data_IF_835648145584
#
_entry.id   IF_835648145584
#
_cell.length_a   1.000
_cell.length_b   1.000
_cell.length_c   1.000
_cell.angle_alpha   90.00
_cell.angle_beta   90.00
_cell.angle_gamma   90.00
#
_symmetry.space_group_name_H-M   'P 1'
#
loop_
_entity.id
_entity.type
_entity.pdbx_description
1 polymer ?
#
# COMPACT_ATOMS: atom_id res chain seq x y z
N UNK A 1 -13.61 -1.79 -6.40
CA UNK A 1 -12.30 -0.70 -6.46
C UNK A 1 -13.20 0.44 -5.97
N UNK A 2 -12.58 1.29 -5.09
CA UNK A 2 -12.67 2.46 -4.50
C UNK A 2 -12.39 3.41 -5.97
N UNK A 3 -13.07 4.26 -6.71
CA UNK A 3 -13.16 5.52 -7.51
C UNK A 3 -12.72 6.62 -7.22
N UNK A 4 -13.15 7.01 -5.49
CA UNK A 4 -11.88 8.12 -5.48
C UNK A 4 -12.82 8.33 -4.06
N UNK A 5 -11.37 9.30 -3.27
CA UNK A 5 -11.82 10.06 -1.73
C UNK A 5 -12.06 11.34 -1.78
N UNK A 6 -13.12 11.60 -0.96
CA UNK A 6 -13.18 13.61 -0.88
C UNK A 6 -12.56 13.48 0.54
N UNK A 7 -12.03 14.38 0.77
CA UNK A 7 -11.64 14.91 2.56
C UNK A 7 -12.13 16.51 2.63
N UNK A 8 -12.89 16.21 3.92
CA UNK A 8 -13.26 17.78 4.64
C UNK A 8 -12.68 17.70 5.94
N UNK A 9 -11.99 18.19 6.53
CA UNK A 9 -11.65 18.84 7.39
C UNK A 9 -10.57 17.34 8.38
N UNK A 10 -10.20 16.31 7.32
CA UNK A 10 -9.83 15.13 7.69
C UNK A 10 -8.27 15.23 8.19
N UNK A 11 -8.12 15.49 9.41
CA UNK A 11 -6.63 15.45 9.95
C UNK A 11 -5.90 17.01 9.44
N UNK A 12 -4.51 16.96 8.35
CA UNK A 12 -3.99 18.15 7.81
C UNK A 12 -4.92 18.58 6.80
N UNK A 13 -5.92 17.49 5.95
CA UNK A 13 -6.68 17.76 4.61
C UNK A 13 -7.89 18.52 4.75
N UNK A 14 -8.04 19.48 4.50
CA UNK A 14 -9.05 20.57 4.54
C UNK A 14 -10.58 20.26 3.56
N UNK A 15 -10.08 20.29 2.40
CA UNK A 15 -10.92 20.53 1.41
C UNK A 15 -10.08 20.18 -0.37
N UNK A 16 -9.90 18.07 -0.71
CA UNK A 16 -9.70 17.54 -1.13
C UNK A 16 -10.03 16.28 -2.07
N UNK A 17 -10.26 16.34 -2.66
CA UNK A 17 -10.76 15.11 -3.41
C UNK A 17 -9.69 14.57 -4.40
N UNK A 18 -9.07 12.70 -4.46
CA UNK A 18 -8.59 12.38 -5.04
C UNK A 18 -9.23 10.86 -5.62
N UNK A 19 -8.91 11.14 -7.02
CA UNK A 19 -9.48 10.15 -8.01
C UNK A 19 -8.42 8.99 -7.52
N UNK A 20 -9.00 8.10 -7.54
CA UNK A 20 -7.93 6.35 -7.78
C UNK A 20 -7.68 5.78 -8.93
N UNK A 21 -6.45 5.05 -9.10
CA UNK A 21 -6.33 4.14 -10.40
C UNK A 21 -6.11 2.94 -9.88
N UNK A 22 -6.21 1.66 -10.36
CA UNK A 22 -5.99 0.96 -9.72
C UNK A 22 -4.52 0.53 -9.14
N UNK A 23 -3.30 1.10 -9.71
CA UNK A 23 -2.84 1.42 -9.07
C UNK A 23 -1.81 3.09 -8.23
N UNK A 24 -1.61 2.89 -7.25
CA UNK A 24 -1.75 4.96 -6.72
C UNK A 24 -0.24 4.31 -5.94
N UNK A 25 0.83 5.58 -6.70
CA UNK A 25 1.73 5.75 -5.54
C UNK A 25 1.90 7.06 -5.53
N UNK A 26 1.54 7.39 -3.78
CA UNK A 26 1.51 8.91 -3.17
C UNK A 26 3.18 8.70 -2.61
N UNK A 27 3.34 9.81 -2.77
CA UNK A 27 5.03 10.94 -2.91
C UNK A 27 4.59 11.84 -1.95
N UNK A 28 5.28 12.34 -1.18
CA UNK A 28 5.48 13.86 -0.38
C UNK A 28 6.14 13.73 0.60
N UNK A 29 6.39 14.96 1.58
CA UNK A 29 7.14 15.15 2.93
C UNK A 29 6.25 14.30 3.80
N UNK A 30 7.39 14.26 4.93
CA UNK A 30 6.32 13.80 5.77
C UNK A 30 5.52 14.73 6.87
N UNK A 31 4.10 14.31 7.03
CA UNK A 31 3.09 14.53 7.72
C UNK A 31 2.48 15.11 6.56
N UNK A 32 2.52 15.17 5.39
CA UNK A 32 1.79 15.63 4.30
C UNK A 32 -0.03 15.12 3.53
N UNK A 33 0.28 13.85 4.75
CA UNK A 33 -0.93 12.98 4.80
C UNK A 33 -1.38 12.05 4.06
N UNK A 34 -0.24 11.14 3.40
CA UNK A 34 0.46 10.12 3.06
C UNK A 34 -0.54 8.72 3.71
N UNK A 35 -0.21 8.99 5.01
CA UNK A 35 -0.84 8.09 6.18
C UNK A 35 -2.03 8.16 6.45
N UNK A 36 -2.58 9.40 6.53
CA UNK A 36 -3.71 9.74 6.36
C UNK A 36 -4.94 9.32 5.70
N UNK A 37 -4.40 9.13 4.12
CA UNK A 37 -5.38 8.21 2.95
C UNK A 37 -5.35 6.52 3.34
N UNK A 38 -4.48 6.35 3.70
CA UNK A 38 -4.57 5.14 4.02
C UNK A 38 -5.40 4.69 5.27
N UNK A 39 -5.01 5.40 6.42
CA UNK A 39 -6.00 5.83 7.68
C UNK A 39 -7.39 5.78 7.04
N UNK A 40 -7.76 6.54 6.18
CA UNK A 40 -8.69 7.10 5.68
C UNK A 40 -9.82 5.59 5.33
N UNK A 41 -9.05 4.87 4.22
CA UNK A 41 -9.38 3.67 3.59
C UNK A 41 -9.74 2.63 5.07
N UNK A 42 -8.62 2.13 5.87
CA UNK A 42 -8.59 1.08 7.07
C UNK A 42 -9.70 1.31 7.67
N UNK A 43 -9.93 3.25 7.67
CA UNK A 43 -11.49 3.23 8.90
C UNK A 43 -12.78 3.25 8.31
N UNK A 44 -12.71 3.12 7.03
CA UNK A 44 -13.96 2.74 5.85
C UNK A 44 -14.09 1.42 5.70
N UNK A 45 -13.14 0.34 6.25
CA UNK A 45 -13.29 -0.54 6.27
C UNK A 45 -13.91 -0.95 7.90
N UNK A 46 -13.37 -1.02 9.17
CA UNK A 46 -13.86 -0.44 9.68
C UNK A 46 -14.63 -0.61 10.16
N UNK A 47 -15.67 0.71 9.93
CA UNK A 47 -16.86 1.03 10.28
C UNK A 47 -17.93 0.42 9.23
N UNK A 48 -17.39 0.13 8.04
CA UNK A 48 -18.57 -1.14 7.31
C UNK A 48 -18.55 -2.34 8.06
N UNK A 49 -17.71 -2.95 8.57
CA UNK A 49 -17.39 -4.23 9.43
C UNK A 49 -18.49 -3.86 10.86
N UNK A 50 -18.77 -2.37 11.24
CA UNK A 50 -19.55 -2.55 12.54
C UNK A 50 -20.75 -2.18 12.44
N UNK A 51 -21.59 -3.06 13.43
CA UNK A 51 -23.37 -2.78 13.44
C UNK A 51 -23.97 -1.56 13.02
N UNK A 52 -22.97 -0.66 13.71
CA UNK A 52 -23.62 1.03 13.05
C UNK A 52 -23.07 1.43 12.01
N UNK A 53 -23.10 0.94 11.01
CA UNK A 53 -23.01 1.38 9.64
C UNK A 53 -24.67 1.25 9.13
N UNK A 54 -24.93 2.88 8.97
CA UNK A 54 -26.62 2.97 8.69
C UNK A 54 -27.00 2.83 6.92
N UNK A 55 -27.33 2.21 6.62
CA UNK A 55 -27.76 3.07 5.20
C UNK A 55 -28.92 3.58 5.48
N UNK A 56 -29.13 4.81 4.61
CA UNK A 56 -29.92 6.05 5.09
C UNK A 56 -29.73 7.04 4.22
N UNK A 57 -30.41 7.45 3.20
CA UNK A 57 -30.32 8.97 2.50
C UNK A 57 -29.57 9.92 3.04
N UNK A 58 -28.08 10.29 2.44
CA UNK A 58 -27.77 11.72 3.37
C UNK A 58 -28.40 12.43 3.99
N UNK A 59 -27.96 12.83 4.79
CA UNK A 59 -28.81 14.34 5.58
C UNK A 59 -27.93 15.39 5.49
N UNK A 60 -28.09 16.76 4.86
CA UNK A 60 -27.40 17.58 4.67
C UNK A 60 -27.07 18.34 6.28
N UNK A 61 -25.93 17.72 6.89
CA UNK A 61 -25.55 18.97 7.63
C UNK A 61 -24.37 19.72 7.38
N UNK A 62 -24.68 20.94 7.29
CA UNK A 62 -23.97 21.94 7.30
C UNK A 62 -22.84 22.24 8.21
N UNK A 63 -21.29 21.39 7.72
CA UNK A 63 -19.96 21.75 8.45
C UNK A 63 -19.91 20.46 9.56
N UNK A 64 -18.59 19.75 9.32
CA UNK A 64 -17.10 20.24 9.03
C UNK A 64 -16.55 18.91 8.63
N UNK A 65 -16.07 17.95 9.02
CA UNK A 65 -15.90 16.94 9.25
C UNK A 65 -16.32 15.60 8.28
N UNK A 66 -16.32 15.46 7.45
CA UNK A 66 -16.56 14.19 6.51
C UNK A 66 -15.42 13.97 5.64
N UNK A 67 -15.71 12.28 5.26
CA UNK A 67 -14.56 11.75 4.31
C UNK A 67 -16.03 10.89 3.99
N UNK A 68 -15.78 11.30 2.18
CA UNK A 68 -16.43 10.85 1.32
C UNK A 68 -15.77 9.89 0.00
N UNK A 69 -16.70 8.91 0.30
CA UNK A 69 -15.44 7.68 -0.92
C UNK A 69 -17.20 7.21 -1.61
N UNK A 70 -16.30 7.16 -3.26
CA UNK A 70 -17.10 6.22 -4.55
C UNK A 70 -16.22 5.43 -5.10
N UNK A 71 -17.32 4.81 -5.53
CA UNK A 71 -16.33 3.21 -6.00
C UNK A 71 -16.77 3.17 -7.30
N UNK A 72 -16.20 1.90 -7.63
CA UNK A 72 -15.99 2.04 -9.72
C UNK A 72 -16.89 0.82 -9.76
N UNK A 73 -17.21 0.55 -10.93
CA UNK A 73 -18.06 -0.23 -11.31
C UNK A 73 -17.59 -1.49 -10.77
N UNK A 74 -18.27 -2.53 -10.33
CA UNK A 74 -19.40 -2.35 -10.54
C UNK A 74 -20.74 -1.98 -9.47
N UNK A 75 -20.14 -1.27 -8.65
CA UNK A 75 -20.65 -0.77 -7.57
C UNK A 75 -20.85 0.61 -7.21
N UNK A 76 -20.71 1.62 -8.63
CA UNK A 76 -20.92 2.86 -9.17
C UNK A 76 -21.84 3.16 -8.22
N UNK A 77 -22.77 2.85 -8.28
CA UNK A 77 -24.55 3.20 -7.76
C UNK A 77 -24.03 3.72 -5.80
N UNK A 78 -23.37 3.16 -5.47
CA UNK A 78 -23.33 3.21 -4.16
C UNK A 78 -22.02 4.34 -3.46
N UNK A 79 -22.37 5.23 -2.39
CA UNK A 79 -21.61 6.16 -2.07
C UNK A 79 -21.25 6.00 -0.57
N UNK A 80 -20.53 6.31 0.22
CA UNK A 80 -20.21 5.77 1.66
C UNK A 80 -19.45 7.12 2.28
N UNK A 81 -20.23 7.62 3.30
CA UNK A 81 -19.87 8.61 4.08
C UNK A 81 -19.43 8.31 5.61
N UNK A 82 -17.78 9.40 6.01
CA UNK A 82 -17.32 9.08 7.08
C UNK A 82 -17.71 10.19 7.90
N UNK A 83 -18.88 10.24 9.13
CA UNK A 83 -18.55 11.76 9.81
C UNK A 83 -18.48 11.65 10.72
N UNK A 84 -18.63 12.46 11.79
CA UNK A 84 -17.80 12.31 13.30
C UNK A 84 -19.29 12.26 14.31
N UNK A 85 -19.60 11.51 15.33
CA UNK A 85 -20.39 11.63 16.59
C UNK A 85 -20.53 12.65 17.33
N UNK A 86 -19.38 13.02 17.25
CA UNK A 86 -18.48 14.20 18.88
C UNK A 86 -16.98 14.50 18.09
N UNK A 87 -16.65 15.96 18.47
CA UNK A 87 -15.41 16.26 18.06
C UNK A 87 -14.10 15.64 17.74
N UNK A 88 -13.97 15.28 16.73
CA UNK A 88 -12.75 13.98 15.94
C UNK A 88 -13.33 13.16 16.02
N UNK A 89 -14.28 12.38 16.90
CA UNK A 89 -14.03 10.74 16.95
C UNK A 89 -15.15 10.31 15.45
N UNK A 90 -14.30 9.76 14.39
CA UNK A 90 -14.49 9.63 12.57
C UNK A 90 -15.52 8.20 13.03
N UNK A 91 -16.58 8.15 13.65
CA UNK A 91 -16.89 6.88 13.78
C UNK A 91 -18.95 6.48 13.26
N UNK A 92 -19.33 8.02 12.47
CA UNK A 92 -20.54 7.42 12.03
C UNK A 92 -20.51 7.43 10.67
N UNK A 93 -20.51 5.81 10.28
CA UNK A 93 -20.94 5.68 9.03
C UNK A 93 -22.57 5.68 8.36
N UNK A 94 -22.35 6.40 7.49
CA UNK A 94 -23.77 6.39 6.15
C UNK A 94 -23.49 5.83 5.25
N UNK A 95 -24.12 5.17 4.49
CA UNK A 95 -24.37 4.38 3.11
C UNK A 95 -25.67 4.76 2.34
N UNK A 96 -25.31 5.55 0.97
CA UNK A 96 -26.31 5.99 0.01
C UNK A 96 -26.09 4.19 -0.76
N UNK A 97 -26.95 3.55 -0.88
CA UNK A 97 -26.78 2.24 -1.70
C UNK A 97 -28.95 1.98 -2.07
N UNK A 98 -28.74 1.61 -3.67
CA UNK A 98 -30.40 1.42 -3.94
C UNK A 98 -30.53 0.20 -3.63
N UNK A 99 -29.88 -0.54 -2.99
CA UNK A 99 -30.51 -2.10 -2.29
C UNK A 99 -29.37 -2.60 -0.54
N UNK A 100 -30.11 -2.97 0.17
CA UNK A 100 -29.17 -3.74 1.45
C UNK A 100 -28.13 -4.58 0.84
N UNK A 101 -28.37 -5.07 -0.78
CA UNK A 101 -27.51 -6.19 -0.83
C UNK A 101 -26.55 -5.22 -1.57
N UNK A 102 -26.48 -4.48 -2.70
CA UNK A 102 -25.60 -4.32 -3.23
C UNK A 102 -24.38 -3.05 -1.88
N UNK A 103 -24.88 -2.52 -0.64
CA UNK A 103 -24.37 -2.69 -0.35
C UNK A 103 -23.18 -3.54 0.97
N UNK A 104 -24.24 -4.53 0.79
CA UNK A 104 -23.60 -6.18 1.77
C UNK A 104 -22.23 -6.64 0.74
N UNK A 105 -22.64 -6.20 -0.75
CA UNK A 105 -21.43 -6.57 -1.60
C UNK A 105 -20.24 -5.64 -1.32
N UNK A 106 -20.31 -4.55 -1.49
CA UNK A 106 -19.10 -3.60 -1.31
C UNK A 106 -18.52 -3.91 0.13
N UNK A 107 -19.81 -4.47 1.33
CA UNK A 107 -18.75 -4.41 2.47
C UNK A 107 -18.12 -5.79 2.58
N UNK A 108 -18.27 -6.66 1.87
CA UNK A 108 -17.59 -7.80 1.74
C UNK A 108 -16.15 -7.78 1.38
N UNK A 109 -15.77 -6.52 -0.12
CA UNK A 109 -14.67 -6.32 -0.87
C UNK A 109 -14.13 -5.44 0.21
N UNK A 110 -14.82 -4.79 0.88
CA UNK A 110 -14.47 -3.69 2.13
C UNK A 110 -13.50 -4.33 3.20
N UNK A 111 -14.35 -5.75 3.62
CA UNK A 111 -13.46 -6.47 4.55
C UNK A 111 -12.79 -7.16 4.61
N UNK A 112 -11.93 -7.71 3.32
CA UNK A 112 -10.83 -7.69 2.87
C UNK A 112 -9.63 -6.69 2.16
N UNK A 113 -10.08 -5.61 2.82
CA UNK A 113 -9.12 -4.38 2.54
C UNK A 113 -8.30 -4.65 3.58
N UNK A 114 -6.87 -4.48 3.43
CA UNK A 114 -5.69 -4.75 4.08
C UNK A 114 -4.45 -3.76 3.63
N UNK A 115 -3.75 -3.37 4.98
CA UNK A 115 -3.09 -2.44 5.21
C UNK A 115 -1.92 -2.78 5.69
N UNK A 116 -0.41 -2.79 5.10
CA UNK A 116 0.73 -3.61 5.65
C UNK A 116 1.51 -2.22 6.10
N UNK A 117 2.55 -2.63 7.25
CA UNK A 117 3.83 -1.47 7.55
C UNK A 117 4.54 -2.79 7.93
N UNK A 118 5.25 -3.02 7.05
CA UNK A 118 6.51 -4.59 7.75
C UNK A 118 7.21 -4.07 8.35
N UNK A 119 8.01 -4.72 8.98
CA UNK A 119 8.80 -5.23 10.41
C UNK A 119 9.36 -6.25 10.74
N UNK A 120 10.96 -6.18 9.41
CA UNK A 120 11.51 -7.26 9.89
C UNK A 120 12.14 -8.37 10.91
N UNK A 121 12.35 -7.10 11.91
CA UNK A 121 11.99 -8.22 12.86
C UNK A 121 10.90 -9.09 13.59
N UNK A 122 9.78 -8.80 13.68
CA UNK A 122 9.02 -9.12 13.42
C UNK A 122 9.01 -10.38 12.41
N UNK A 123 8.86 -10.55 11.05
CA UNK A 123 9.34 -11.37 10.17
C UNK A 123 10.43 -12.37 10.59
N UNK A 124 11.23 -11.85 11.03
CA UNK A 124 12.33 -12.62 11.88
C UNK A 124 12.23 -13.59 12.66
N UNK A 125 11.12 -13.30 13.59
CA UNK A 125 11.34 -13.76 14.69
C UNK A 125 10.69 -15.39 14.70
N UNK A 126 9.30 -15.53 13.56
CA UNK A 126 8.64 -16.48 13.05
C UNK A 126 7.70 -16.43 14.00
N UNK A 127 6.91 -17.49 13.60
CA UNK A 127 5.28 -17.89 14.21
C UNK A 127 4.48 -19.01 13.98
N UNK A 128 3.27 -19.03 14.92
CA UNK A 128 2.75 -20.58 14.76
C UNK A 128 2.35 -20.98 13.46
N UNK A 129 2.44 -22.05 12.73
CA UNK A 129 1.73 -21.88 12.26
C UNK A 129 0.45 -22.12 11.93
N UNK A 130 -0.44 -22.25 12.99
CA UNK A 130 -1.93 -21.73 12.96
C UNK A 130 -1.85 -20.25 12.51
N UNK A 131 -1.18 -19.64 12.89
CA UNK A 131 -1.67 -18.25 12.37
C UNK A 131 -1.02 -17.82 10.83
N UNK A 132 -0.79 -18.63 10.14
CA UNK A 132 -0.81 -18.64 8.73
C UNK A 132 -1.51 -18.52 7.14
N UNK A 133 -2.72 -18.25 8.15
CA UNK A 133 -3.89 -18.35 7.19
C UNK A 133 -4.10 -16.69 6.29
N UNK A 134 -3.67 -16.17 7.16
CA UNK A 134 -3.40 -14.96 6.49
C UNK A 134 -2.26 -13.94 6.87
N UNK A 135 -1.23 -13.17 6.20
CA UNK A 135 -0.56 -12.42 6.62
C UNK A 135 -0.83 -11.02 7.23
N UNK A 136 -0.30 -10.89 8.46
CA UNK A 136 -0.10 -9.86 9.24
C UNK A 136 0.21 -8.62 8.95
N UNK A 137 -0.43 -7.45 9.37
CA UNK A 137 0.03 -6.28 9.24
C UNK A 137 1.47 -6.01 9.04
N UNK A 138 2.30 -5.99 9.94
CA UNK A 138 3.71 -6.17 10.30
C UNK A 138 4.41 -6.93 9.86
N UNK A 139 3.82 -8.11 8.89
CA UNK A 139 4.09 -9.51 8.40
C UNK A 139 5.01 -10.21 9.26
N UNK A 140 4.58 -10.17 10.72
CA UNK A 140 4.91 -11.12 11.79
C UNK A 140 4.67 -12.16 11.68
N UNK A 141 3.60 -12.82 11.24
CA UNK A 141 3.04 -14.12 10.45
C UNK A 141 3.57 -14.72 8.75
N UNK A 142 5.00 -14.12 8.51
CA UNK A 142 4.94 -14.76 6.73
C UNK A 142 5.60 -15.80 7.18
N UNK A 143 6.92 -16.63 8.09
CA UNK A 143 6.80 -17.77 8.01
C UNK A 143 5.63 -18.77 8.26
N UNK A 144 4.71 -18.43 9.09
CA UNK A 144 3.88 -19.35 9.40
C UNK A 144 2.83 -19.81 7.71
N UNK A 145 2.63 -18.40 6.78
CA UNK A 145 1.98 -18.32 5.78
C UNK A 145 2.67 -19.26 5.26
N UNK A 146 3.95 -18.60 4.83
CA UNK A 146 4.47 -20.04 3.84
C UNK A 146 4.87 -21.03 4.13
N UNK A 147 4.72 -21.65 5.20
CA UNK A 147 4.60 -22.58 6.16
C UNK A 147 3.56 -23.52 5.95
N UNK A 148 2.15 -22.59 5.83
CA UNK A 148 0.87 -23.34 5.34
C UNK A 148 0.87 -23.48 4.15
N UNK A 149 1.73 -22.89 3.01
CA UNK A 149 1.76 -23.24 1.63
C UNK A 149 2.55 -24.08 1.33
N UNK A 150 3.71 -24.31 1.75
CA UNK A 150 4.47 -25.40 1.89
C UNK A 150 3.58 -26.70 2.15
N UNK A 151 2.97 -26.45 2.87
CA UNK A 151 2.21 -27.33 3.73
C UNK A 151 1.00 -27.96 2.59
N UNK A 152 0.35 -27.47 2.32
CA UNK A 152 -0.95 -27.63 1.89
C UNK A 152 -1.27 -26.60 0.28
N UNK A 153 -0.36 -26.07 -0.24
CA UNK A 153 -0.18 -25.38 -1.77
C UNK A 153 0.72 -25.15 -1.82
N UNK A 154 1.51 -26.08 -2.32
CA UNK A 154 2.97 -26.41 -2.66
C UNK A 154 3.48 -25.86 -3.70
N UNK A 155 2.55 -25.80 -4.91
CA UNK A 155 2.38 -25.01 -6.22
C UNK A 155 2.36 -23.56 -5.81
N UNK A 156 1.80 -23.07 -5.22
CA UNK A 156 1.66 -21.07 -4.31
C UNK A 156 3.25 -21.26 -3.81
N UNK A 157 3.55 -22.11 -2.48
CA UNK A 157 4.84 -21.38 -2.33
C UNK A 157 6.05 -21.84 -2.94
N UNK A 158 5.84 -22.85 -4.45
CA UNK A 158 6.99 -22.92 -5.13
C UNK A 158 7.13 -21.85 -6.16
N UNK A 159 6.05 -21.26 -6.53
CA UNK A 159 5.91 -20.03 -7.25
C UNK A 159 6.72 -18.63 -6.77
N UNK A 160 6.38 -18.74 -5.06
CA UNK A 160 6.80 -17.74 -4.07
C UNK A 160 8.45 -18.21 -4.43
N UNK A 161 8.92 -19.07 -3.91
CA UNK A 161 10.13 -19.41 -3.81
C UNK A 161 10.95 -19.10 -4.99
N UNK A 162 10.44 -19.05 -6.52
CA UNK A 162 11.17 -19.05 -7.57
C UNK A 162 11.14 -17.53 -8.15
N UNK A 163 9.85 -16.97 -7.52
CA UNK A 163 9.83 -15.10 -7.55
C UNK A 163 11.06 -14.85 -6.62
N UNK A 164 11.32 -15.17 -5.31
CA UNK A 164 11.94 -15.13 -4.45
C UNK A 164 13.51 -14.73 -4.60
N UNK A 165 13.79 -16.25 -5.13
CA UNK A 165 15.29 -16.20 -6.03
C UNK A 165 15.46 -15.71 -7.25
N UNK A 166 14.35 -14.97 -8.01
CA UNK A 166 14.45 -14.24 -9.13
C UNK A 166 15.05 -13.07 -8.65
N UNK A 167 14.38 -12.26 -7.64
CA UNK A 167 14.46 -11.47 -6.92
C UNK A 167 15.79 -11.30 -6.76
N UNK A 168 16.14 -12.07 -5.77
CA UNK A 168 17.69 -12.30 -4.74
C UNK A 168 18.72 -13.79 -5.55
N UNK A 169 19.22 -13.66 -6.39
CA UNK A 169 19.65 -14.74 -6.96
C UNK A 169 20.82 -15.58 -6.28
N UNK A 170 21.19 -14.87 -5.57
CA UNK A 170 22.11 -15.47 -4.26
C UNK A 170 21.54 -16.11 -3.74
N UNK A 171 20.03 -16.28 -3.50
CA UNK A 171 19.36 -17.80 -2.70
C UNK A 171 18.96 -18.38 -4.25
N UNK A 172 18.99 -19.81 -3.43
CA UNK A 172 18.54 -20.64 -5.14
C UNK A 172 17.49 -21.45 -4.45
N UNK A 173 17.22 -21.35 -2.79
CA UNK A 173 15.99 -22.36 -2.01
C UNK A 173 15.27 -21.20 -1.05
N UNK A 174 14.34 -21.55 -0.53
CA UNK A 174 13.49 -21.15 0.46
C UNK A 174 12.58 -22.61 1.29
N UNK A 175 13.49 -22.17 2.91
CA UNK A 175 12.90 -23.28 3.74
C UNK A 175 11.95 -22.57 4.74
N UNK A 176 10.69 -23.78 4.98
CA UNK A 176 10.26 -23.23 6.18
C UNK A 176 10.43 -24.27 7.12
N UNK A 177 11.49 -23.87 8.16
CA UNK A 177 11.52 -24.93 9.53
C UNK A 177 10.81 -24.69 10.48
N UNK A 178 10.34 -25.72 11.44
CA UNK A 178 9.99 -25.68 12.75
C UNK A 178 10.61 -25.52 13.85
N UNK A 179 11.23 -24.49 14.62
CA UNK A 179 12.08 -24.02 15.16
C UNK A 179 11.33 -24.98 17.15
N UNK A 180 12.51 -25.09 17.76
CA UNK A 180 12.03 -26.48 18.68
C UNK A 180 10.82 -25.67 20.08
N UNK A 181 10.43 -24.36 20.03
CA UNK A 181 9.20 -23.88 20.48
C UNK A 181 7.73 -24.15 19.23
N UNK A 182 8.14 -24.42 18.60
CA UNK A 182 7.09 -24.49 17.85
C UNK A 182 6.77 -23.72 16.34
N UNK A 183 7.43 -22.31 16.65
CA UNK A 183 7.21 -21.45 15.69
C UNK A 183 7.80 -21.90 13.67
N UNK A 184 6.89 -21.47 13.23
CA UNK A 184 7.83 -21.66 11.50
C UNK A 184 8.89 -20.87 11.74
N UNK A 185 10.19 -20.90 10.82
CA UNK A 185 10.86 -20.16 10.79
C UNK A 185 11.44 -19.90 9.33
N UNK A 186 11.28 -19.00 8.31
CA UNK A 186 12.32 -18.37 7.28
C UNK A 186 13.69 -18.79 7.31
N UNK A 187 14.02 -19.61 6.59
CA UNK A 187 15.82 -19.92 6.04
C UNK A 187 15.58 -20.32 4.96
N UNK A 188 16.64 -19.71 3.99
CA UNK A 188 17.20 -19.16 2.89
C UNK A 188 18.50 -20.19 2.37
N UNK A 189 19.12 -20.32 1.69
CA UNK A 189 19.90 -21.47 0.41
C UNK A 189 20.50 -20.84 -0.13
N UNK A 190 21.64 -20.07 0.12
CA UNK A 190 22.46 -19.67 -1.15
C UNK A 190 23.23 -20.63 -2.01
N UNK A 191 23.77 -20.34 -3.06
CA UNK A 191 24.02 -20.89 -4.43
C UNK A 191 25.27 -21.90 -4.09
N UNK A 192 26.10 -22.02 -3.02
CA UNK A 192 27.13 -22.38 -2.37
C UNK A 192 26.53 -23.78 -1.21
N UNK A 193 25.23 -23.68 -1.34
CA UNK A 193 24.63 -24.44 -0.22
C UNK A 193 24.76 -24.40 1.46
N UNK A 194 25.27 -22.80 1.53
CA UNK A 194 25.42 -22.50 2.68
C UNK A 194 23.46 -22.21 2.81
N UNK A 195 23.54 -22.36 4.59
CA UNK A 195 22.25 -22.02 5.04
C UNK A 195 21.98 -20.43 5.84
N UNK A 196 21.40 -19.64 5.31
CA UNK A 196 21.30 -18.54 6.18
C UNK A 196 20.10 -18.23 7.12
N UNK A 197 20.29 -18.72 8.59
CA UNK A 197 18.37 -18.66 9.08
C UNK A 197 18.10 -17.34 9.40
N UNK A 198 16.99 -17.43 9.49
CA UNK A 198 16.13 -16.19 9.83
C UNK A 198 16.45 -14.58 10.43
N UNK A 199 17.71 -14.72 11.31
CA UNK A 199 18.27 -14.06 11.99
C UNK A 199 19.70 -13.32 11.89
N UNK A 200 19.90 -13.82 10.39
CA UNK A 200 20.66 -13.22 9.54
C UNK A 200 20.31 -13.04 8.41
N UNK A 201 19.16 -13.13 7.72
CA UNK A 201 18.60 -12.78 6.99
C UNK A 201 18.72 -11.24 6.72
N UNK A 202 19.36 -10.03 5.54
CA UNK A 202 18.74 -9.01 6.05
C UNK A 202 17.39 -8.26 5.62
N UNK A 203 17.33 -7.13 6.05
CA UNK A 203 15.79 -6.28 6.44
C UNK A 203 15.30 -6.23 4.93
N UNK A 204 16.41 -5.96 4.31
CA UNK A 204 15.33 -6.16 2.53
C UNK A 204 15.23 -7.48 1.71
N UNK A 205 16.22 -8.37 2.33
CA UNK A 205 15.50 -9.92 2.06
C UNK A 205 14.28 -10.06 2.40
N UNK A 206 13.71 -9.94 4.00
CA UNK A 206 12.56 -10.18 4.29
C UNK A 206 11.37 -9.03 3.88
N UNK A 207 11.79 -7.91 3.26
CA UNK A 207 10.71 -7.33 2.33
C UNK A 207 10.79 -7.38 1.52
N UNK A 208 11.60 -7.87 0.02
CA UNK A 208 10.95 -8.68 -0.75
C UNK A 208 10.60 -10.31 -0.75
N UNK A 209 10.82 -10.46 0.29
CA UNK A 209 9.78 -11.70 0.56
C UNK A 209 8.67 -11.64 0.70
N UNK A 210 8.22 -10.20 1.39
CA UNK A 210 6.72 -10.42 1.90
C UNK A 210 6.06 -9.59 0.46
N UNK A 211 6.73 -8.70 -0.11
CA UNK A 211 5.73 -8.38 -1.48
C UNK A 211 5.62 -9.63 -2.35
N UNK A 212 6.98 -10.29 -2.30
CA UNK A 212 6.79 -11.80 -2.98
C UNK A 212 5.29 -12.50 -2.18
N UNK A 213 4.93 -12.58 -0.94
CA UNK A 213 3.92 -13.54 -0.42
C UNK A 213 2.65 -12.43 -1.18
N UNK A 214 2.90 -11.38 -0.91
CA UNK A 214 1.74 -10.17 -1.12
C UNK A 214 1.54 -10.74 -2.50
N UNK A 215 2.24 -10.24 -3.48
CA UNK A 215 2.00 -11.16 -5.05
C UNK A 215 1.21 -12.25 -5.60
N UNK A 216 2.26 -13.48 -4.87
CA UNK A 216 1.58 -14.65 -4.72
C UNK A 216 0.28 -15.74 -3.98
N UNK A 217 -0.65 -14.25 -3.12
CA UNK A 217 -1.09 -14.82 -2.25
C UNK A 217 -2.65 -15.03 -3.31
N UNK A 218 -2.74 -16.70 -3.26
CA UNK A 218 -3.71 -17.29 -3.81
C UNK A 218 -5.35 -16.32 -3.71
N UNK A 219 -5.89 -15.71 -2.99
CA UNK A 219 -7.00 -14.96 -2.76
C UNK A 219 -6.81 -13.31 -1.84
N UNK A 220 -5.80 -12.42 -3.14
CA UNK A 220 -5.48 -11.26 -2.63
C UNK A 220 -6.83 -10.45 -2.23
N UNK A 221 -6.19 -9.36 -1.56
CA UNK A 221 -6.90 -8.19 -0.97
C UNK A 221 -7.88 -7.74 -2.47
N UNK A 222 -9.03 -7.08 -2.09
CA UNK A 222 -9.33 -6.15 -3.56
C UNK A 222 -8.76 -4.92 -3.39
N UNK A 223 -8.35 -4.65 -2.47
CA UNK A 223 -7.55 -3.17 -1.97
C UNK A 223 -6.46 -3.50 -0.92
N UNK A 224 -5.08 -3.45 -1.19
CA UNK A 224 -3.86 -3.34 -0.82
C UNK A 224 -2.93 -2.18 -0.53
N UNK A 225 -3.14 -1.84 0.80
CA UNK A 225 -2.13 -0.45 1.04
C UNK A 225 -0.76 -0.94 1.42
N UNK A 226 -0.25 -0.72 1.22
CA UNK A 226 1.40 -0.65 1.60
C UNK A 226 2.16 0.87 1.64
N UNK A 227 2.96 1.00 3.07
CA UNK A 227 3.61 1.90 3.61
C UNK A 227 4.87 1.49 3.22
N UNK A 228 5.67 2.90 2.88
CA UNK A 228 7.08 3.06 2.33
C UNK A 228 7.42 1.45 1.91
N UNK A 229 7.16 1.58 0.43
CA UNK A 229 6.42 0.09 -0.22
C UNK A 229 8.37 0.18 -1.21
N UNK A 230 9.24 1.04 -1.12
CA UNK A 230 10.85 1.01 -1.39
C UNK A 230 11.58 0.23 -0.15
N UNK A 231 11.04 0.55 1.25
CA UNK A 231 12.00 0.35 1.99
C UNK A 231 12.64 -0.91 2.58
N UNK A 232 14.03 -0.87 2.58
CA UNK A 232 15.26 -1.63 2.20
C UNK A 232 14.98 -2.44 0.87
N UNK A 233 14.94 -1.39 0.08
CA UNK A 233 15.47 -2.27 -1.28
C UNK A 233 16.19 -1.50 -2.08
N UNK A 234 17.14 -1.61 -2.24
CA UNK A 234 17.99 -1.16 -3.36
C UNK A 234 17.56 -1.42 -4.51
N UNK A 235 17.53 -0.25 -5.23
CA UNK A 235 17.44 1.01 -6.31
C UNK A 235 17.13 0.34 -7.28
N UNK A 236 17.98 -0.60 -7.80
CA UNK A 236 17.64 -1.45 -9.10
C UNK A 236 17.40 -2.39 -9.02
N UNK A 237 16.27 -2.84 -7.83
CA UNK A 237 15.63 -3.82 -7.83
C UNK A 237 14.25 -3.23 -7.58
N UNK A 238 13.99 -1.81 -7.72
CA UNK A 238 12.64 -1.21 -6.86
C UNK A 238 11.67 -1.24 -8.49
N UNK A 239 12.06 -1.41 -9.85
CA UNK A 239 11.42 -2.13 -10.83
C UNK A 239 10.67 -3.51 -10.54
N UNK A 240 11.27 -4.64 -10.39
CA UNK A 240 10.85 -5.37 -9.86
C UNK A 240 10.06 -5.93 -8.70
N UNK A 241 10.17 -5.12 -7.92
CA UNK A 241 9.06 -5.11 -6.71
C UNK A 241 7.63 -4.46 -7.54
N UNK A 242 7.90 -3.13 -8.42
CA UNK A 242 6.61 -2.25 -8.86
C UNK A 242 5.81 -3.52 -9.52
N UNK A 243 6.80 -4.53 -10.51
CA UNK A 243 6.32 -4.85 -11.83
C UNK A 243 5.89 -6.14 -11.07
N UNK A 244 6.01 -6.68 -10.00
CA UNK A 244 5.44 -8.31 -8.90
C UNK A 244 3.63 -7.69 -8.66
N UNK A 245 4.02 -6.34 -8.13
CA UNK A 245 2.56 -5.48 -7.51
C UNK A 245 1.60 -5.35 -8.98
N UNK A 246 2.10 -4.69 -9.63
CA UNK A 246 1.90 -4.27 -11.31
C UNK A 246 0.64 -5.67 -11.86
N UNK A 247 1.64 -6.65 -11.81
CA UNK A 247 0.79 -8.13 -12.10
C UNK A 247 -0.99 -8.35 -11.16
N UNK A 248 -0.12 -7.48 -10.18
CA UNK A 248 -1.87 -7.42 -9.20
C UNK A 248 -3.06 -6.70 -9.37
N UNK A 249 -2.72 -5.61 -9.92
CA UNK A 249 -3.68 -4.27 -10.22
C UNK A 249 -4.14 -4.36 -11.71
N UNK A 250 -2.87 -5.26 -12.00
CA UNK A 250 -3.45 -5.11 -13.80
C UNK A 250 -3.20 -6.72 -14.62
N UNK A 251 -4.12 -7.71 -14.35
CA UNK A 251 -3.74 -8.88 -14.44
C UNK A 251 -4.10 -9.37 -16.09
N UNK A 252 -4.57 -8.56 -16.79
CA UNK A 252 -5.40 -8.27 -17.96
C UNK A 252 -3.86 -8.28 -18.89
N UNK A 253 -2.84 -7.67 -18.54
CA UNK A 253 -1.69 -6.62 -19.39
C UNK A 253 -0.32 -7.78 -19.26
N UNK A 254 -0.65 -8.64 -18.57
CA UNK A 254 0.25 -9.66 -18.34
C UNK A 254 -0.27 -10.97 -19.45
N UNK A 255 0.10 -10.97 -20.75
CA UNK A 255 -0.55 -11.50 -21.45
C UNK A 255 0.21 -13.26 -20.92
N UNK A 256 -0.48 -14.19 -21.59
CA UNK A 256 -0.53 -16.07 -21.65
C UNK A 256 0.76 -16.92 -21.70
N UNK A 257 1.72 -15.49 -21.75
CA UNK A 257 3.34 -15.83 -22.05
C UNK A 257 3.57 -15.99 -20.60
N UNK A 258 3.18 -16.29 -19.41
CA UNK A 258 3.78 -16.24 -17.96
C UNK A 258 2.94 -17.25 -17.52
N UNK A 259 3.59 -18.06 -17.45
CA UNK A 259 2.93 -19.64 -17.34
C UNK A 259 3.91 -20.28 -16.36
N UNK A 260 4.58 -19.08 -15.10
CA UNK A 260 5.47 -19.54 -14.25
C UNK A 260 4.71 -18.64 -12.85
N UNK A 261 3.87 -17.80 -13.25
CA UNK A 261 3.62 -16.11 -12.73
C UNK A 261 2.08 -15.61 -12.24
N UNK A 262 1.60 -17.22 -11.51
CA UNK A 262 0.36 -17.20 -10.82
C UNK A 262 -0.90 -16.29 -11.54
N UNK A 263 -0.89 -15.50 -12.29
CA UNK A 263 -1.81 -14.93 -12.92
C UNK A 263 -2.86 -15.36 -13.78
N UNK A 264 -4.15 -15.96 -13.52
CA UNK A 264 -4.84 -16.32 -14.50
C UNK A 264 -5.19 -14.88 -14.96
N UNK A 265 -5.92 -14.84 -16.65
CA UNK A 265 -6.44 -13.98 -17.26
C UNK A 265 -7.71 -13.40 -16.28
N UNK A 266 -8.19 -14.29 -15.64
CA UNK A 266 -9.47 -14.44 -14.68
C UNK A 266 -9.65 -13.80 -13.45
N UNK A 267 -8.14 -13.45 -13.00
CA UNK A 267 -7.89 -12.71 -11.57
C UNK A 267 -8.85 -11.59 -11.13
N UNK A 268 -9.38 -10.84 -10.70
CA UNK A 268 -9.82 -10.02 -10.08
C UNK A 268 -8.61 -9.30 -9.91
N UNK A 269 -8.82 -7.63 -10.51
CA UNK A 269 -7.68 -6.96 -10.38
C UNK A 269 -7.80 -6.64 -9.05
N UNK A 270 -6.44 -6.16 -8.07
CA UNK A 270 -6.47 -5.57 -7.00
C UNK A 270 -6.17 -4.14 -6.68
N UNK A 271 -6.43 -3.08 -6.39
CA UNK A 271 -6.06 -1.81 -5.94
C UNK A 271 -5.05 -1.45 -5.25
N UNK A 272 -4.01 -0.53 -5.76
CA UNK A 272 -2.85 -0.80 -5.07
C UNK A 272 -2.85 0.88 -4.32
N UNK A 273 -2.56 1.14 -3.30
CA UNK A 273 -2.27 2.12 -2.34
C UNK A 273 -1.03 2.16 -2.07
N UNK A 274 0.30 2.80 -2.07
CA UNK A 274 1.47 2.44 -1.58
C UNK A 274 1.97 3.77 -1.75
N UNK A 275 2.94 3.92 -0.75
CA UNK A 275 3.58 5.20 -0.09
C UNK A 275 5.01 4.93 -0.10
N UNK A 276 5.76 6.07 -0.80
CA UNK A 276 7.27 5.82 -0.91
C UNK A 276 8.09 6.98 -0.87
N UNK A 277 9.64 7.51 -0.66
CA UNK A 277 9.98 8.76 -0.61
C UNK A 277 11.27 8.26 -1.27
N UNK A 278 11.36 7.06 -2.59
CA UNK A 278 12.72 7.07 -3.36
C UNK A 278 11.77 8.02 -4.92
N UNK A 279 12.89 8.81 -5.53
CA UNK A 279 12.91 9.16 -6.18
C UNK A 279 12.89 8.18 -7.31
N UNK A 280 13.84 7.27 -7.15
CA UNK A 280 14.12 6.12 -8.27
C UNK A 280 12.69 5.13 -8.46
N UNK A 281 12.17 5.35 -7.43
CA UNK A 281 10.65 4.55 -7.92
C UNK A 281 9.73 5.71 -8.54
N UNK A 282 10.02 6.83 -8.25
CA UNK A 282 8.82 7.42 -9.06
C UNK A 282 9.11 7.49 -10.52
N UNK A 283 10.43 7.60 -10.52
CA UNK A 283 11.06 7.34 -12.41
C UNK A 283 10.16 6.48 -12.83
N UNK A 284 10.08 5.14 -12.23
CA UNK A 284 8.95 3.85 -12.84
C UNK A 284 7.37 4.59 -13.20
N UNK A 285 7.28 5.64 -12.76
CA UNK A 285 6.50 6.00 -12.87
C UNK A 285 5.94 7.09 -14.17
N UNK A 286 6.95 7.16 -15.34
CA UNK A 286 7.34 8.42 -16.28
C UNK A 286 6.26 8.50 -17.00
N UNK A 287 5.93 6.81 -17.52
CA UNK A 287 4.53 6.30 -18.40
C UNK A 287 3.04 6.42 -18.26
N UNK A 288 3.21 6.35 -16.69
CA UNK A 288 1.78 6.32 -15.63
C UNK A 288 1.36 7.48 -14.65
N UNK A 289 1.72 8.82 -15.09
CA UNK A 289 1.31 10.03 -14.32
C UNK A 289 0.17 10.04 -13.49
N UNK A 290 -0.71 9.23 -14.02
CA UNK A 290 -2.26 9.26 -13.70
C UNK A 290 -2.30 8.19 -12.32
N UNK A 291 -1.33 7.86 -12.04
CA UNK A 291 -1.52 6.82 -10.83
C UNK A 291 -0.07 7.26 -10.18
N UNK A 292 0.47 8.82 -10.06
CA UNK A 292 1.04 8.96 -9.25
C UNK A 292 0.32 10.32 -8.25
N UNK A 293 0.17 10.27 -6.99
CA UNK A 293 -0.63 11.08 -6.13
C UNK A 293 0.59 11.90 -5.43
N UNK A 294 1.12 13.26 -5.62
CA UNK A 294 1.76 14.33 -5.27
C UNK A 294 0.82 14.36 -3.13
N UNK A 295 1.61 14.41 -2.43
CA UNK A 295 0.59 14.82 -1.36
C UNK A 295 1.92 16.21 -0.88
N UNK A 296 0.96 17.84 -0.90
CA UNK A 296 1.79 18.82 -0.85
C UNK A 296 1.40 18.91 0.44
N UNK A 297 2.42 19.61 1.30
CA UNK A 297 1.71 20.52 2.64
C UNK A 297 2.33 22.04 2.60
N UNK A 298 1.15 22.50 2.84
CA UNK A 298 1.41 24.44 3.00
C UNK A 298 0.99 24.21 4.25
N UNK A 299 2.08 24.75 5.19
CA UNK A 299 1.97 25.03 6.31
C UNK A 299 0.92 24.10 7.56
N UNK A 300 -0.25 24.10 7.67
CA UNK A 300 -1.26 22.93 8.37
C UNK A 300 -1.78 22.27 7.37
N UNK A 301 -2.22 22.65 6.69
CA UNK A 301 -3.33 22.17 5.39
C UNK A 301 -2.27 21.08 4.08
N UNK A 302 -2.83 20.06 3.85
CA UNK A 302 -2.43 19.17 2.87
C UNK A 302 -3.54 19.10 1.74
N UNK A 303 -2.83 18.67 0.71
CA UNK A 303 -3.48 18.67 -0.03
C UNK A 303 -3.02 17.41 -1.43
N UNK A 304 -3.99 16.72 -1.76
CA UNK A 304 -3.51 15.66 -2.70
C UNK A 304 -3.80 16.02 -4.37
N UNK A 305 -3.52 15.83 -5.18
CA UNK A 305 -3.10 16.40 -6.89
C UNK A 305 -2.47 15.08 -7.90
N UNK A 306 -2.99 14.45 -8.43
CA UNK A 306 -2.36 13.51 -9.46
C UNK A 306 -1.20 14.42 -10.33
N UNK A 307 -0.29 13.25 -10.44
CA UNK A 307 0.78 14.15 -11.74
C UNK A 307 0.17 14.29 -13.17
N UNK A 308 -0.92 13.70 -13.69
CA UNK A 308 -1.72 13.62 -14.52
C UNK A 308 -2.08 14.86 -14.91
N UNK A 309 -2.97 15.56 -13.40
CA UNK A 309 -3.95 16.99 -13.50
C UNK A 309 -2.59 17.98 -13.70
N UNK A 310 -1.62 18.12 -13.84
CA UNK A 310 -0.46 19.22 -13.78
C UNK A 310 -0.61 19.64 -15.14
N UNK A 311 -1.18 21.02 -15.12
CA UNK A 311 -1.04 21.35 -17.18
C UNK A 311 0.37 21.66 -17.24
N UNK A 312 1.19 21.88 -16.49
CA UNK A 312 3.26 22.07 -16.85
C UNK A 312 3.33 20.74 -17.15
N UNK A 313 2.91 19.58 -16.71
CA UNK A 313 3.66 18.08 -16.68
C UNK A 313 4.11 17.89 -18.22
N UNK A 314 3.48 17.68 -19.15
CA UNK A 314 4.05 17.75 -20.83
C UNK A 314 5.42 18.54 -20.82
N UNK A 315 5.59 19.75 -19.93
CA UNK A 315 7.09 20.72 -20.69
C UNK A 315 7.78 19.92 -19.46
N UNK A 316 7.49 19.69 -18.17
CA UNK A 316 8.34 19.02 -17.27
C UNK A 316 9.23 17.80 -17.77
N UNK A 317 8.47 16.73 -18.14
CA UNK A 317 8.56 16.01 -18.63
C UNK A 317 9.75 15.84 -19.82
N UNK A 318 9.95 16.93 -20.10
CA UNK A 318 11.03 17.05 -21.40
C UNK A 318 12.55 17.40 -21.03
N UNK A 319 12.59 18.21 -19.66
CA UNK A 319 13.51 18.86 -18.93
C UNK A 319 14.06 17.51 -17.80
N UNK A 320 13.80 16.61 -17.73
CA UNK A 320 14.46 15.46 -16.68
C UNK A 320 13.31 14.44 -16.28
N UNK A 321 14.16 14.12 -15.37
CA UNK A 321 13.29 12.65 -14.90
C UNK A 321 11.90 12.85 -13.83
N UNK A 322 11.44 12.38 -13.56
CA UNK A 322 9.82 12.85 -12.01
C UNK A 322 10.86 12.79 -11.15
N UNK A 323 12.13 11.95 -10.72
CA UNK A 323 12.80 11.62 -9.60
C UNK A 323 13.56 13.12 -9.41
N UNK A 324 14.41 13.49 -10.28
CA UNK A 324 15.31 14.70 -10.35
C UNK A 324 14.47 15.91 -9.74
N UNK A 325 13.28 16.40 -11.04
CA UNK A 325 12.09 17.14 -10.87
C UNK A 325 11.11 17.61 -9.39
N UNK A 326 11.30 16.30 -8.17
CA UNK A 326 10.57 15.83 -6.91
C UNK A 326 11.89 16.33 -6.32
N UNK A 327 12.90 15.92 -6.21
CA UNK A 327 14.19 16.24 -5.34
C UNK A 327 14.47 17.76 -5.44
N UNK A 328 14.17 18.42 -6.60
CA UNK A 328 14.84 19.83 -6.70
C UNK A 328 14.05 20.51 -6.12
N UNK A 329 12.07 19.85 -5.95
CA UNK A 329 11.37 20.68 -5.47
C UNK A 329 10.19 21.20 -6.97
N UNK A 330 10.67 20.99 -8.35
CA UNK A 330 9.62 21.73 -9.11
C UNK A 330 8.32 20.83 -9.68
N UNK A 331 8.34 19.53 -8.61
CA UNK A 331 6.89 19.11 -8.92
C UNK A 331 6.28 18.92 -7.50
N UNK A 332 7.08 19.77 -6.55
CA UNK A 332 6.21 20.07 -5.67
C UNK A 332 6.57 18.89 -4.43
N UNK A 333 5.37 19.00 -3.43
CA UNK A 333 5.36 17.47 -2.39
C UNK A 333 7.00 17.66 -1.87
N UNK A 334 7.77 18.45 -1.25
CA UNK A 334 9.02 18.59 -0.43
C UNK A 334 8.83 19.15 0.59
N UNK A 335 9.77 18.99 1.89
CA UNK A 335 9.38 19.71 2.75
C UNK A 335 9.49 21.38 2.80
N UNK A 336 8.66 22.32 3.71
CA UNK A 336 8.87 23.40 3.45
C UNK A 336 10.38 24.12 4.20
N UNK A 337 11.25 25.03 3.14
CA UNK A 337 12.09 25.17 3.50
C UNK A 337 12.21 26.63 4.71
N UNK A 338 11.14 27.02 4.91
CA UNK A 338 10.78 27.40 6.23
C UNK A 338 10.87 26.72 7.49
N UNK A 339 11.03 25.40 7.32
CA UNK A 339 11.90 25.10 8.65
C UNK A 339 13.17 24.95 8.83
N UNK A 340 13.69 25.06 7.84
CA UNK A 340 15.00 25.44 8.23
C UNK A 340 15.80 26.77 8.57
N UNK A 341 14.64 27.62 8.18
CA UNK A 341 15.23 29.36 8.61
C UNK A 341 15.38 29.31 10.73
N UNK A 342 13.96 28.39 11.17
CA UNK A 342 13.76 28.58 12.54
C UNK A 342 15.14 27.47 12.85
N UNK A 343 15.84 26.87 12.47
CA UNK A 343 17.12 26.35 13.08
C UNK A 343 18.65 27.40 13.07
N UNK A 344 18.28 28.01 12.32
CA UNK A 344 19.31 29.49 12.51
C UNK A 344 19.15 30.35 13.56
N UNK A 345 17.89 30.56 13.64
CA UNK A 345 17.22 31.30 15.11
C UNK A 345 17.30 30.96 16.26
N UNK A 346 17.79 29.59 16.08
CA UNK A 346 18.04 28.85 17.88
C UNK A 346 18.88 29.61 18.50
N UNK A 347 19.13 30.48 19.29
CA UNK A 347 20.80 30.89 20.21
C UNK A 347 21.41 29.44 20.70
N UNK A 348 22.65 29.18 19.95
CA UNK A 348 23.78 28.53 20.24
C UNK A 348 23.60 28.54 21.70
N UNK A 349 23.87 27.31 22.08
CA UNK A 349 24.02 27.22 23.65
C UNK A 349 26.09 27.57 24.61
N UNK A 350 25.55 28.49 24.92
CA UNK A 350 26.85 29.43 25.44
C UNK A 350 28.51 28.23 25.85
N UNK A 351 28.72 28.94 25.38
CA UNK A 351 30.16 28.07 25.61
C UNK A 351 30.44 28.83 26.95
#
# INVERSE_FOLDING_TARGET
MIASVAFRNFKALRNTTLDLAPFNLVIGPNGSGKTSLIQALVRLRDLALSPSATVSPFSPRAEALELSFRFAPPHADVEARISCSAELVWDLLQVKSPSPERWAAVRDDLARLRSYVFDHTAMAAGSPLSEGGQLAADGANLAAVLGQWQRSQPAVFGQAETEFCRLLPEFIRLEIRQKRDGRQSITAVLGDGSVVPAENLSQGTFYSLAMVALACDPQPPPVLCIEEMDRGIHPRMLREVRDLLYRLSYPASVGASAEGAGGSPDRTPVQIIATTHSPYLLDLFREHPEEVVIAQKQGQEARFERLADRPDLPELLQEGTLGDMWFSGILGGVPDEDSESRWNDKPQPGR
#
